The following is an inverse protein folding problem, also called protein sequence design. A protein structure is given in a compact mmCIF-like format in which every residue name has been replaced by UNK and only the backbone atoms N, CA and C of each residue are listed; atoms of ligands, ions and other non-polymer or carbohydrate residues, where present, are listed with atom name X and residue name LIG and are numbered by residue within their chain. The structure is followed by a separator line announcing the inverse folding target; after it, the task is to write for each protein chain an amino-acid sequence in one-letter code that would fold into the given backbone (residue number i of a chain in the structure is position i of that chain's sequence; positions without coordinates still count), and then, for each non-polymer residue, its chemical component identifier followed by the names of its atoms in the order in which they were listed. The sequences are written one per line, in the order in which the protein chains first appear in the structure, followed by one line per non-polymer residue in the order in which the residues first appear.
data_IF_866395818987
#
_entry.id   IF_866395818987
#
_cell.length_a   1.000
_cell.length_b   1.000
_cell.length_c   1.000
_cell.angle_alpha   90.00
_cell.angle_beta   90.00
_cell.angle_gamma   90.00
#
_symmetry.space_group_name_H-M   'P 1'
#
loop_
_entity.id
_entity.type
_entity.pdbx_description
1 polymer ?
#
# COMPACT_ATOMS: atom_id res chain seq x y z
N UNK A 1 20.96 19.57 -59.23
CA UNK A 1 20.95 18.37 -58.45
C UNK A 1 20.70 18.96 -56.70
N UNK A 2 19.63 19.60 -56.38
CA UNK A 2 19.48 20.28 -55.24
C UNK A 2 19.11 19.04 -54.09
N UNK A 3 20.02 18.42 -53.40
CA UNK A 3 19.33 17.42 -51.85
C UNK A 3 18.77 17.81 -51.30
N UNK A 4 17.19 18.14 -51.34
CA UNK A 4 16.91 18.05 -50.19
C UNK A 4 17.11 17.11 -48.97
N UNK A 5 17.60 17.94 -48.01
CA UNK A 5 18.19 17.47 -46.97
C UNK A 5 16.97 17.49 -45.75
N UNK A 6 16.46 16.20 -45.67
CA UNK A 6 15.39 15.91 -44.65
C UNK A 6 15.48 15.86 -43.29
N UNK A 7 15.19 17.49 -43.08
CA UNK A 7 15.19 17.59 -41.77
C UNK A 7 13.56 17.07 -40.76
N UNK A 8 13.30 15.73 -40.79
CA UNK A 8 12.83 15.42 -40.13
C UNK A 8 13.08 13.98 -38.95
N UNK A 9 14.13 14.40 -38.60
CA UNK A 9 14.69 13.90 -37.17
C UNK A 9 13.85 14.16 -36.23
N UNK A 10 12.30 13.55 -35.94
CA UNK A 10 11.65 13.51 -34.46
C UNK A 10 11.35 14.41 -34.00
N UNK A 11 9.76 14.68 -34.17
CA UNK A 11 9.67 16.27 -33.24
C UNK A 11 9.85 15.50 -31.66
N UNK A 12 10.90 15.86 -30.81
CA UNK A 12 11.02 15.18 -29.62
C UNK A 12 9.82 15.86 -28.81
N UNK A 13 8.86 15.15 -27.66
CA UNK A 13 8.00 15.44 -27.34
C UNK A 13 8.72 17.08 -26.22
N UNK A 14 7.28 17.97 -26.28
CA UNK A 14 7.69 19.18 -25.31
C UNK A 14 6.65 19.26 -24.10
N UNK A 15 7.42 19.25 -22.77
CA UNK A 15 6.06 19.00 -21.62
C UNK A 15 5.82 20.35 -21.96
N UNK A 16 4.31 20.05 -22.06
CA UNK A 16 3.34 21.59 -21.35
C UNK A 16 2.79 21.28 -19.86
N UNK A 17 3.35 22.20 -19.37
CA UNK A 17 2.74 22.43 -17.78
C UNK A 17 1.47 23.09 -17.78
N UNK A 18 0.77 22.06 -17.09
CA UNK A 18 -0.97 23.68 -16.83
C UNK A 18 -0.99 23.49 -15.37
N UNK A 19 -1.33 24.48 -15.14
CA UNK A 19 -2.39 24.81 -13.94
C UNK A 19 -3.89 23.73 -13.52
N UNK A 20 -4.35 23.91 -14.64
CA UNK A 20 -5.34 22.85 -14.39
C UNK A 20 -5.30 21.28 -15.54
N UNK A 21 -5.50 20.17 -15.31
CA UNK A 21 -5.01 19.01 -15.72
C UNK A 21 -6.28 18.42 -15.69
N UNK A 22 -7.87 18.74 -15.27
CA UNK A 22 -8.71 17.83 -15.60
C UNK A 22 -9.37 18.05 -17.38
N UNK A 23 -9.85 16.57 -18.01
CA UNK A 23 -10.29 16.43 -19.25
C UNK A 23 -8.82 17.62 -20.33
N UNK A 24 -7.18 17.03 -19.84
CA UNK A 24 -6.51 17.35 -21.07
C UNK A 24 -6.18 15.99 -21.78
N UNK A 25 -5.67 16.22 -22.65
CA UNK A 25 -5.02 15.53 -23.69
C UNK A 25 -3.35 15.03 -23.05
N UNK A 26 -3.16 13.57 -22.91
CA UNK A 26 -2.07 13.04 -22.36
C UNK A 26 -1.84 12.19 -23.61
N UNK A 27 -0.51 12.28 -23.99
CA UNK A 27 0.46 11.11 -24.58
C UNK A 27 0.92 10.26 -24.22
N UNK A 28 0.77 9.31 -24.91
CA UNK A 28 1.29 7.74 -23.79
C UNK A 28 2.29 7.39 -24.86
N UNK A 29 3.97 6.75 -24.19
CA UNK A 29 4.43 6.75 -24.92
C UNK A 29 4.82 4.86 -25.29
N UNK A 30 5.62 4.83 -26.09
CA UNK A 30 5.63 3.28 -26.79
C UNK A 30 5.72 2.60 -25.47
N UNK A 31 6.50 2.97 -24.58
CA UNK A 31 6.61 2.37 -23.67
C UNK A 31 5.53 1.60 -22.20
N UNK A 32 4.15 2.02 -22.88
CA UNK A 32 2.96 2.34 -22.01
C UNK A 32 3.02 3.63 -20.69
N UNK A 33 3.96 4.32 -20.87
CA UNK A 33 4.08 5.75 -19.66
C UNK A 33 3.51 6.91 -20.45
N UNK A 34 2.91 7.85 -19.48
CA UNK A 34 2.42 9.12 -20.12
C UNK A 34 3.23 9.62 -18.64
N UNK A 35 3.49 10.88 -19.13
CA UNK A 35 3.53 12.13 -18.18
C UNK A 35 2.61 12.86 -17.67
N UNK A 36 2.45 13.48 -16.25
CA UNK A 36 1.38 14.39 -16.30
C UNK A 36 2.48 15.99 -15.67
N UNK A 37 2.64 16.81 -16.34
CA UNK A 37 3.14 18.02 -15.96
C UNK A 37 1.98 19.22 -15.62
N UNK A 38 2.70 19.44 -14.19
CA UNK A 38 1.63 20.43 -13.54
C UNK A 38 2.74 21.49 -12.76
N UNK A 39 1.93 22.80 -12.92
CA UNK A 39 2.26 23.68 -11.87
C UNK A 39 1.39 24.56 -11.20
N UNK A 40 2.18 24.26 -10.04
CA UNK A 40 1.26 24.34 -8.46
C UNK A 40 1.03 26.20 -8.24
N UNK A 41 0.25 26.63 -7.28
CA UNK A 41 -0.23 28.08 -7.01
C UNK A 41 0.78 28.51 -6.90
N UNK A 42 2.32 28.10 -6.30
CA UNK A 42 3.59 28.85 -6.59
C UNK A 42 4.11 28.95 -7.63
N UNK A 43 4.24 28.68 -8.83
CA UNK A 43 4.91 28.54 -9.75
C UNK A 43 5.82 26.79 -10.23
N UNK A 44 5.96 26.22 -8.85
CA UNK A 44 6.56 25.05 -9.04
C UNK A 44 6.14 24.07 -9.88
N UNK A 45 6.91 23.52 -10.85
CA UNK A 45 6.68 22.36 -11.94
C UNK A 45 7.02 20.96 -11.75
N UNK A 46 6.23 20.37 -11.10
CA UNK A 46 6.05 18.96 -11.27
C UNK A 46 5.85 17.83 -12.29
N UNK A 47 6.30 16.74 -12.14
CA UNK A 47 6.55 15.49 -12.71
C UNK A 47 5.85 14.83 -13.18
N UNK A 48 4.86 14.25 -13.05
CA UNK A 48 4.55 12.57 -12.61
C UNK A 48 4.64 11.86 -13.58
N UNK A 49 5.05 10.48 -13.33
CA UNK A 49 5.30 9.45 -14.63
C UNK A 49 4.49 8.05 -13.93
N UNK A 50 3.33 8.21 -14.94
CA UNK A 50 1.84 7.45 -14.82
C UNK A 50 2.38 5.87 -15.98
N UNK A 51 2.39 4.32 -15.19
CA UNK A 51 1.90 3.74 -16.08
C UNK A 51 0.47 3.10 -17.48
N UNK A 52 0.36 3.70 -18.09
CA UNK A 52 -0.88 3.43 -18.57
C UNK A 52 -1.11 2.04 -19.14
N UNK A 53 -2.41 1.57 -18.45
CA UNK A 53 -2.67 0.09 -18.65
C UNK A 53 -2.49 -0.64 -20.25
N UNK A 54 -2.99 -1.82 -20.08
CA UNK A 54 -2.32 -2.13 -21.50
C UNK A 54 -3.39 -2.29 -22.81
N UNK A 55 -5.02 -1.82 -22.11
CA UNK A 55 -6.09 -1.41 -22.60
C UNK A 55 -6.08 -0.39 -23.38
N UNK A 56 -5.14 0.56 -23.08
CA UNK A 56 -4.79 2.08 -23.59
C UNK A 56 -3.90 1.43 -25.08
N UNK A 57 -3.62 0.48 -25.57
CA UNK A 57 -2.38 0.50 -26.62
C UNK A 57 -2.95 -1.35 -27.55
N UNK A 58 -4.62 -0.73 -27.18
CA UNK A 58 -5.66 -1.89 -28.73
C UNK A 58 -4.90 -1.55 -29.76
N UNK A 59 -5.32 -2.45 -30.82
CA UNK A 59 -4.93 -1.58 -32.36
C UNK A 59 -5.24 -0.23 -32.85
N UNK A 60 -6.45 -0.44 -32.04
CA UNK A 60 -7.48 0.79 -32.75
C UNK A 60 -6.92 2.12 -31.75
N UNK A 61 -5.93 1.89 -30.87
CA UNK A 61 -6.01 2.85 -29.79
C UNK A 61 -4.90 3.98 -30.37
N UNK A 62 -4.62 4.60 -31.94
CA UNK A 62 -4.71 5.48 -32.19
C UNK A 62 -5.53 7.71 -31.70
N UNK A 63 -6.29 6.91 -30.92
CA UNK A 63 -7.67 7.78 -30.67
C UNK A 63 -6.80 9.09 -29.21
N UNK A 64 -6.94 9.98 -29.40
CA UNK A 64 -6.73 11.00 -28.56
C UNK A 64 -7.02 10.17 -27.41
N UNK A 65 -6.19 10.58 -25.86
CA UNK A 65 -6.54 10.32 -24.56
C UNK A 65 -6.27 11.42 -23.64
N UNK A 66 -7.44 11.30 -22.59
CA UNK A 66 -7.36 12.59 -21.91
C UNK A 66 -7.77 11.83 -20.45
N UNK A 67 -7.01 13.07 -20.02
CA UNK A 67 -6.80 12.11 -18.46
C UNK A 67 -8.04 13.31 -17.43
N UNK A 68 -8.59 12.54 -16.18
CA UNK A 68 -9.51 13.05 -15.50
C UNK A 68 -9.62 12.59 -14.14
N UNK A 69 -9.58 13.70 -13.61
CA UNK A 69 -9.67 13.31 -11.55
C UNK A 69 -10.77 13.12 -10.91
N UNK A 70 -11.08 12.26 -10.63
CA UNK A 70 -12.24 11.62 -10.16
C UNK A 70 -12.30 11.43 -8.54
N UNK A 71 -13.48 11.32 -7.66
CA UNK A 71 -13.70 10.70 -6.20
C UNK A 71 -12.62 9.21 -6.27
N UNK A 72 -13.16 8.55 -7.57
CA UNK A 72 -12.69 7.16 -7.26
C UNK A 72 -10.66 7.09 -7.81
N UNK A 73 -10.08 8.27 -8.38
CA UNK A 73 -8.57 8.48 -8.55
C UNK A 73 -8.67 9.19 -9.93
N UNK A 74 -7.60 8.52 -10.51
CA UNK A 74 -7.52 9.12 -11.80
C UNK A 74 -7.57 8.55 -13.02
N UNK A 75 -8.49 8.89 -13.71
CA UNK A 75 -8.81 7.95 -14.83
C UNK A 75 -8.43 8.46 -16.24
N UNK A 76 -8.37 7.60 -17.34
CA UNK A 76 -7.47 7.97 -18.57
C UNK A 76 -8.57 7.58 -19.16
N UNK A 77 -9.30 8.16 -20.34
CA UNK A 77 -10.26 7.89 -21.38
C UNK A 77 -9.88 8.14 -22.76
N UNK A 78 -10.02 7.32 -23.53
CA UNK A 78 -10.22 7.58 -24.86
C UNK A 78 -11.54 8.75 -25.71
N UNK A 79 -11.27 9.07 -27.06
CA UNK A 79 -12.20 10.41 -27.46
C UNK A 79 -13.24 9.88 -27.25
N UNK A 80 -13.80 8.87 -27.08
CA UNK A 80 -15.57 8.13 -26.97
C UNK A 80 -15.55 8.24 -25.21
N UNK A 81 -14.54 8.72 -24.75
CA UNK A 81 -15.03 8.53 -23.30
C UNK A 81 -14.95 7.24 -22.06
N UNK A 82 -14.45 6.64 -22.97
CA UNK A 82 -14.30 4.85 -22.60
C UNK A 82 -12.96 5.29 -21.58
N UNK A 83 -13.27 4.79 -20.05
CA UNK A 83 -11.80 4.22 -19.58
C UNK A 83 -11.08 3.67 -19.86
N UNK A 84 -9.75 3.89 -20.04
CA UNK A 84 -8.34 2.77 -20.24
C UNK A 84 -7.97 2.10 -19.20
N UNK A 85 -8.97 0.91 -18.91
CA UNK A 85 -8.89 0.06 -17.36
C UNK A 85 -7.45 -0.77 -17.60
N UNK A 86 -6.65 -0.39 -16.29
CA UNK A 86 -6.14 -2.42 -15.84
C UNK A 86 -6.67 -3.21 -16.04
N UNK A 87 -6.27 -4.02 -17.13
CA UNK A 87 -7.05 -5.40 -17.37
C UNK A 87 -5.69 -5.98 -16.99
N UNK A 88 -5.35 -6.25 -15.37
CA UNK A 88 -3.97 -6.30 -15.01
C UNK A 88 -4.16 -8.07 -14.43
N UNK A 89 -4.75 -8.71 -15.36
CA UNK A 89 -4.01 -10.51 -14.67
C UNK A 89 -5.66 -11.14 -15.28
N UNK A 90 -5.99 -12.07 -15.03
CA UNK A 90 -7.02 -13.50 -15.33
C UNK A 90 -8.05 -12.63 -14.41
N UNK A 91 -8.31 -11.88 -13.16
CA UNK A 91 -9.54 -10.97 -12.73
C UNK A 91 -10.62 -10.22 -14.00
N UNK A 92 -10.61 -10.07 -14.58
CA UNK A 92 -11.26 -8.54 -15.26
C UNK A 92 -11.03 -7.23 -14.96
N UNK A 93 -11.72 -6.88 -15.80
CA UNK A 93 -11.46 -4.80 -14.78
C UNK A 93 -12.51 -5.00 -13.73
N UNK A 94 -12.23 -4.80 -12.84
CA UNK A 94 -12.42 -4.12 -11.47
C UNK A 94 -12.70 -2.86 -11.42
N UNK A 95 -11.80 -1.93 -11.30
CA UNK A 95 -11.26 -0.73 -11.13
C UNK A 95 -12.10 0.06 -12.25
N UNK A 96 -13.10 1.23 -11.59
CA UNK A 96 -14.11 2.06 -12.07
C UNK A 96 -12.84 3.25 -12.37
N UNK A 97 -11.77 3.10 -12.49
CA UNK A 97 -10.73 4.24 -13.19
C UNK A 97 -9.75 3.57 -13.25
N UNK A 98 -8.85 4.39 -14.61
CA UNK A 98 -7.67 4.06 -14.65
C UNK A 98 -6.39 3.86 -13.58
N UNK A 99 -6.60 4.84 -12.85
CA UNK A 99 -5.57 4.64 -11.24
C UNK A 99 -6.31 4.74 -9.98
N UNK A 100 -6.58 3.94 -9.10
CA UNK A 100 -7.77 3.90 -8.42
C UNK A 100 -7.10 4.92 -7.03
N UNK A 101 -7.57 5.68 -6.31
CA UNK A 101 -7.36 6.63 -5.57
C UNK A 101 -6.37 6.00 -4.52
N UNK A 102 -6.73 4.41 -3.84
CA UNK A 102 -6.00 4.21 -2.74
C UNK A 102 -4.27 3.76 -3.66
N UNK A 103 -3.98 4.33 -4.66
CA UNK A 103 -2.37 3.71 -5.56
C UNK A 103 -1.77 4.75 -5.54
N UNK A 104 -2.42 6.09 -5.57
CA UNK A 104 -1.66 7.65 -5.72
C UNK A 104 -0.59 7.82 -4.16
N UNK A 105 -0.79 6.91 -3.53
CA UNK A 105 0.37 6.92 -2.46
C UNK A 105 1.76 6.18 -2.58
N UNK A 106 1.45 5.22 -3.63
CA UNK A 106 2.33 4.41 -4.17
C UNK A 106 2.98 4.93 -5.59
N UNK A 107 2.15 5.09 -6.74
CA UNK A 107 2.14 5.24 -7.37
C UNK A 107 3.92 5.97 -8.50
N UNK A 108 4.19 6.84 -7.37
CA UNK A 108 5.56 7.61 -7.93
C UNK A 108 7.15 6.96 -7.32
N UNK A 109 8.26 7.25 -8.03
CA UNK A 109 9.41 6.41 -7.35
C UNK A 109 9.61 6.91 -6.02
N UNK A 110 9.12 8.19 -5.53
CA UNK A 110 9.74 9.05 -4.15
C UNK A 110 8.21 9.56 -3.40
N UNK A 111 8.15 9.29 -2.18
CA UNK A 111 7.51 9.74 -1.31
C UNK A 111 6.86 11.19 -1.30
N UNK A 112 7.66 11.88 -1.72
CA UNK A 112 7.38 13.54 -2.10
C UNK A 112 6.93 13.94 -3.27
N UNK A 113 6.94 12.84 -4.43
CA UNK A 113 6.12 13.09 -5.33
C UNK A 113 4.44 12.24 -5.24
N UNK A 114 5.00 11.53 -4.63
CA UNK A 114 3.41 10.60 -4.02
C UNK A 114 2.13 11.82 -3.55
N UNK A 115 3.15 12.63 -2.44
CA UNK A 115 2.65 13.33 -1.86
C UNK A 115 1.62 14.38 -2.40
N UNK A 116 2.69 14.92 -3.65
CA UNK A 116 2.37 15.94 -4.43
C UNK A 116 1.37 15.92 -5.76
N UNK A 117 1.38 14.38 -5.77
CA UNK A 117 0.43 13.73 -6.75
C UNK A 117 -1.10 13.68 -5.94
N UNK A 118 -0.89 13.63 -4.59
CA UNK A 118 -2.21 13.39 -3.67
C UNK A 118 -2.96 14.62 -3.60
N UNK A 119 -1.77 15.43 -3.64
CA UNK A 119 -2.14 16.78 -3.67
C UNK A 119 -2.97 18.06 -5.25
N UNK A 120 -1.96 17.51 -6.08
CA UNK A 120 -2.96 17.87 -7.52
C UNK A 120 -4.57 16.87 -7.29
N UNK A 121 -4.76 15.78 -6.96
CA UNK A 121 -5.72 15.17 -6.72
C UNK A 121 -6.57 15.54 -6.18
N UNK A 122 -6.26 16.43 -4.89
CA UNK A 122 -7.51 17.06 -3.87
C UNK A 122 -7.71 18.17 -4.69
N UNK A 123 -6.80 19.17 -5.00
CA UNK A 123 -7.37 20.75 -5.79
C UNK A 123 -8.12 20.25 -7.12
N UNK A 124 -7.89 19.28 -7.77
CA UNK A 124 -8.96 19.15 -8.96
C UNK A 124 -9.91 18.53 -8.27
N UNK A 125 -10.10 17.47 -7.51
CA UNK A 125 -11.31 17.09 -7.45
C UNK A 125 -12.21 18.08 -5.72
N UNK A 126 -11.73 18.32 -5.08
CA UNK A 126 -11.81 19.51 -4.04
C UNK A 126 -12.62 18.35 -2.90
N UNK A 127 -12.12 17.37 -2.99
CA UNK A 127 -11.80 16.28 -2.31
C UNK A 127 -10.65 15.50 -0.88
N UNK A 128 -10.98 15.92 0.44
CA UNK A 128 -9.98 15.17 0.84
C UNK A 128 -9.17 13.57 1.23
N UNK A 129 -8.01 13.62 0.39
CA UNK A 129 -7.58 12.05 0.34
C UNK A 129 -7.60 11.55 1.55
N UNK A 130 -6.86 11.53 2.71
CA UNK A 130 -7.57 10.90 3.94
C UNK A 130 -8.84 10.51 4.64
N UNK A 131 -9.58 11.95 4.33
CA UNK A 131 -11.16 11.12 4.49
C UNK A 131 -11.91 10.19 3.56
N UNK A 132 -11.34 10.24 2.11
CA UNK A 132 -11.41 9.67 0.88
C UNK A 132 -11.10 8.00 1.25
N UNK A 133 -9.83 7.56 1.91
CA UNK A 133 -9.07 6.27 1.93
C UNK A 133 -9.89 5.88 3.16
N UNK A 134 -10.16 6.63 4.34
CA UNK A 134 -11.09 5.94 6.21
C UNK A 134 -12.29 5.66 5.57
N UNK A 135 -13.24 6.27 4.45
CA UNK A 135 -14.51 5.49 4.53
C UNK A 135 -14.20 4.65 3.55
N UNK A 136 -13.48 4.37 2.68
CA UNK A 136 -13.65 3.24 1.80
C UNK A 136 -13.13 2.38 2.79
N UNK A 137 -12.18 2.73 3.91
CA UNK A 137 -11.77 1.27 5.44
C UNK A 137 -12.85 0.82 5.94
N UNK A 138 -14.15 1.90 6.12
CA UNK A 138 -15.27 1.81 7.37
C UNK A 138 -16.11 0.92 6.86
N UNK A 139 -15.77 -0.55 6.30
CA UNK A 139 -16.63 -1.54 6.62
C UNK A 139 -16.07 -2.71 7.83
N UNK A 140 -16.44 -2.15 8.97
CA UNK A 140 -15.78 -3.37 9.69
C UNK A 140 -16.80 -4.72 10.01
N UNK A 141 -16.15 -5.77 9.74
CA UNK A 141 -16.89 -7.00 10.06
C UNK A 141 -16.77 -7.68 11.17
N UNK A 142 -15.94 -7.00 12.02
CA UNK A 142 -16.00 -7.46 13.27
C UNK A 142 -16.09 -6.49 14.29
N UNK A 143 -16.87 -6.87 15.55
CA UNK A 143 -16.85 -6.29 16.61
C UNK A 143 -15.94 -5.68 17.44
N UNK A 144 -15.66 -4.78 17.58
CA UNK A 144 -14.38 -3.85 18.08
C UNK A 144 -14.15 -4.28 19.66
N UNK A 145 -12.45 -5.15 19.84
CA UNK A 145 -12.31 -5.81 21.35
C UNK A 145 -12.19 -4.82 22.37
N UNK A 146 -12.95 -4.64 23.92
CA UNK A 146 -12.83 -4.05 24.62
C UNK A 146 -11.51 -2.72 24.67
N UNK A 147 -10.28 -3.33 24.63
CA UNK A 147 -9.31 -2.40 24.57
C UNK A 147 -8.44 -1.66 23.56
N UNK A 148 -9.37 -2.09 22.11
CA UNK A 148 -9.00 -0.99 20.85
C UNK A 148 -9.59 0.01 20.99
N UNK A 149 -10.74 0.49 21.72
CA UNK A 149 -11.89 1.94 21.47
C UNK A 149 -10.97 3.13 21.61
N UNK A 150 -9.78 2.93 22.17
CA UNK A 150 -9.02 4.46 22.19
C UNK A 150 -7.94 4.66 21.50
N UNK A 151 -7.60 5.69 20.50
CA UNK A 151 -6.74 5.64 19.85
C UNK A 151 -5.54 6.27 20.55
N UNK A 152 -4.20 5.81 20.14
CA UNK A 152 -2.77 5.91 20.52
C UNK A 152 -2.60 6.92 20.53
N UNK A 153 -2.19 8.19 21.60
CA UNK A 153 -1.84 9.23 21.39
C UNK A 153 -0.83 9.53 20.33
N UNK A 154 -1.01 10.77 19.38
CA UNK A 154 -0.12 10.91 18.22
C UNK A 154 1.23 11.29 18.87
N UNK A 155 2.12 11.44 20.18
CA UNK A 155 3.17 11.88 20.59
C UNK A 155 3.98 10.48 20.99
N UNK A 156 2.91 9.07 20.69
CA UNK A 156 3.88 7.84 20.89
C UNK A 156 4.39 7.70 19.46
N UNK A 157 3.82 8.41 18.32
CA UNK A 157 4.00 7.93 17.51
C UNK A 157 4.93 8.67 16.40
N UNK A 158 5.83 9.74 17.37
CA UNK A 158 7.08 10.94 17.15
C UNK A 158 8.02 9.90 16.44
N UNK A 159 8.40 10.49 15.32
CA UNK A 159 9.71 10.21 14.87
C UNK A 159 9.69 10.15 12.75
N UNK A 160 10.66 10.33 12.39
CA UNK A 160 10.51 10.38 11.13
C UNK A 160 10.25 9.34 10.16
N UNK A 161 9.65 8.17 10.57
CA UNK A 161 9.32 6.80 10.05
C UNK A 161 9.76 6.34 8.76
N UNK A 162 9.49 5.33 9.02
CA UNK A 162 9.93 4.02 7.66
C UNK A 162 9.19 3.82 6.99
N UNK A 163 8.79 3.76 5.91
CA UNK A 163 7.65 3.45 4.46
C UNK A 163 7.78 1.56 4.66
N UNK A 164 7.21 0.97 4.37
CA UNK A 164 7.22 -0.18 4.15
C UNK A 164 7.47 -0.08 2.47
N UNK A 165 8.39 -1.39 1.99
CA UNK A 165 9.06 -1.28 0.78
C UNK A 165 7.71 -1.45 -0.48
N UNK A 166 7.35 -0.46 -1.21
CA UNK A 166 6.46 0.08 -2.30
C UNK A 166 7.49 -0.66 -3.74
N UNK A 167 6.32 -0.44 -4.76
CA UNK A 167 6.94 -0.58 -6.45
C UNK A 167 8.12 0.41 -6.58
N UNK A 168 8.88 -0.29 -7.67
CA UNK A 168 10.24 0.55 -8.11
C UNK A 168 10.90 1.05 -7.05
N UNK A 169 11.00 0.46 -5.77
CA UNK A 169 12.33 0.52 -4.49
C UNK A 169 13.54 -0.34 -4.99
N UNK A 170 14.33 0.44 -4.60
CA UNK A 170 15.74 -0.16 -5.06
C UNK A 170 17.03 0.20 -4.13
N UNK A 171 18.00 -0.43 -4.27
CA UNK A 171 18.91 0.25 -3.36
C UNK A 171 18.84 0.02 -1.57
N UNK A 172 19.01 1.13 -1.04
CA UNK A 172 19.85 0.61 0.40
C UNK A 172 18.42 0.90 0.81
N UNK A 173 16.86 1.18 0.24
CA UNK A 173 16.05 0.90 1.13
C UNK A 173 15.07 -0.22 1.27
N UNK A 174 16.04 -1.51 0.89
CA UNK A 174 16.09 -3.00 0.80
C UNK A 174 16.71 -3.92 1.92
N UNK A 175 17.84 -3.12 2.71
CA UNK A 175 18.63 -3.50 3.63
C UNK A 175 17.92 -3.82 4.71
N UNK A 176 18.02 -5.07 5.48
CA UNK A 176 17.34 -5.41 6.31
C UNK A 176 17.33 -4.49 7.71
N UNK A 177 16.11 -4.48 8.35
CA UNK A 177 16.56 -3.52 9.21
C UNK A 177 16.95 -3.81 10.72
N UNK A 178 18.21 -3.63 11.03
CA UNK A 178 19.43 -3.42 12.07
C UNK A 178 19.13 -3.44 13.08
N UNK A 179 17.87 -3.08 13.61
CA UNK A 179 17.07 -2.64 14.44
C UNK A 179 15.60 -3.01 14.56
N UNK A 180 14.80 -3.32 15.56
CA UNK A 180 13.05 -3.55 15.70
C UNK A 180 12.38 -2.20 14.93
N UNK A 181 11.66 -2.10 13.84
CA UNK A 181 11.00 -1.09 14.03
C UNK A 181 10.65 0.03 14.73
N UNK A 182 10.36 0.84 14.95
CA UNK A 182 9.91 2.30 15.85
C UNK A 182 8.54 2.29 15.59
N UNK A 183 7.80 2.83 16.52
CA UNK A 183 6.36 3.13 16.84
C UNK A 183 5.87 4.13 15.26
N UNK A 184 6.98 5.37 14.99
CA UNK A 184 6.57 5.52 13.76
C UNK A 184 6.12 5.23 12.18
N UNK A 185 7.15 3.83 12.58
CA UNK A 185 7.36 3.09 10.91
C UNK A 185 6.60 2.31 10.95
N UNK A 186 6.02 2.46 9.34
CA UNK A 186 4.98 1.77 9.04
C UNK A 186 5.11 0.28 9.34
N UNK A 187 6.43 -0.36 8.95
CA UNK A 187 6.72 -1.41 9.39
C UNK A 187 6.46 -1.82 10.84
N UNK A 188 6.56 -0.99 11.80
CA UNK A 188 6.05 -1.40 12.84
C UNK A 188 4.76 -1.92 13.02
N UNK A 189 3.64 -1.14 12.44
CA UNK A 189 2.57 -1.97 12.47
C UNK A 189 2.22 -2.92 11.48
N UNK A 190 3.08 -3.28 11.07
CA UNK A 190 2.86 -4.72 10.54
C UNK A 190 3.39 -6.01 10.98
N UNK A 191 4.58 -5.48 12.39
CA UNK A 191 5.05 -6.22 13.02
C UNK A 191 4.19 -7.03 13.84
N UNK A 192 3.46 -5.39 14.46
CA UNK A 192 2.25 -5.64 15.27
C UNK A 192 1.69 -6.72 15.05
N UNK A 193 0.80 -6.58 13.99
CA UNK A 193 0.33 -7.31 13.18
C UNK A 193 0.80 -9.00 13.22
N UNK A 194 2.15 -9.02 12.72
CA UNK A 194 2.40 -10.51 12.56
C UNK A 194 2.62 -11.01 14.01
N UNK A 195 3.21 -10.23 15.10
CA UNK A 195 3.11 -10.57 16.49
C UNK A 195 1.66 -11.10 16.86
N UNK A 196 0.57 -10.61 16.67
CA UNK A 196 -0.89 -10.60 16.93
C UNK A 196 -1.32 -12.15 16.63
N UNK A 197 -0.56 -11.90 15.31
CA UNK A 197 -1.34 -13.58 14.60
C UNK A 197 -0.33 -14.45 14.40
N UNK A 198 0.65 -14.36 14.46
CA UNK A 198 2.13 -15.36 13.86
C UNK A 198 3.45 -15.15 15.63
N UNK A 199 2.91 -15.11 16.93
CA UNK A 199 3.80 -14.93 17.69
C UNK A 199 5.40 -15.74 17.66
N UNK A 200 4.75 -16.84 17.17
CA UNK A 200 5.81 -18.28 17.18
C UNK A 200 6.24 -18.15 15.60
N UNK A 201 6.01 -17.52 14.97
CA UNK A 201 5.71 -17.60 13.53
C UNK A 201 5.16 -19.05 13.29
N UNK A 202 5.19 -19.65 12.17
CA UNK A 202 3.71 -20.64 11.85
C UNK A 202 4.29 -20.52 9.82
N UNK A 203 3.03 -20.76 9.40
CA UNK A 203 2.81 -20.98 8.47
C UNK A 203 1.80 -19.72 7.69
N UNK A 204 1.88 -18.57 6.95
CA UNK A 204 1.68 -17.83 6.81
C UNK A 204 0.77 -17.76 4.94
N UNK A 205 -0.37 -17.18 4.40
CA UNK A 205 -0.49 -17.10 3.01
C UNK A 205 -0.64 -15.81 2.43
N UNK A 206 -0.09 -15.60 1.12
CA UNK A 206 -0.03 -14.75 0.49
C UNK A 206 -0.67 -14.46 -0.85
N UNK A 207 -2.36 -14.31 -0.54
CA UNK A 207 -3.01 -14.36 -1.82
C UNK A 207 -4.45 -13.10 -1.91
N UNK A 208 -5.24 -13.31 -2.73
CA UNK A 208 -6.02 -12.57 -2.71
C UNK A 208 -7.11 -12.84 -2.35
N UNK A 209 -7.43 -12.55 -0.87
CA UNK A 209 -8.68 -12.95 0.24
C UNK A 209 -10.40 -13.46 -0.36
N UNK A 210 -10.43 -12.38 -1.54
CA UNK A 210 -11.48 -12.54 -2.15
C UNK A 210 -11.65 -14.10 -3.39
N UNK A 211 -10.26 -14.63 -3.51
CA UNK A 211 -10.13 -15.57 -4.06
C UNK A 211 -9.95 -16.71 -3.72
N UNK A 212 -9.25 -16.49 -2.37
CA UNK A 212 -8.55 -17.83 -1.53
C UNK A 212 -9.63 -17.26 -0.65
N UNK A 213 -11.45 -17.48 -0.05
CA UNK A 213 -11.85 -17.37 0.86
C UNK A 213 -11.35 -18.55 1.94
N UNK A 214 -11.28 -19.55 1.66
CA UNK A 214 -10.55 -20.71 2.31
C UNK A 214 -9.65 -20.97 3.20
N UNK A 215 -8.81 -19.17 2.96
CA UNK A 215 -7.24 -19.19 3.20
C UNK A 215 -7.55 -18.00 4.22
N UNK A 216 -9.04 -17.57 4.51
CA UNK A 216 -8.76 -16.07 5.67
C UNK A 216 -8.38 -16.44 6.39
N UNK A 217 -8.30 -17.68 7.37
CA UNK A 217 -7.61 -17.37 8.70
C UNK A 217 -6.30 -17.49 8.89
N UNK A 218 -5.58 -18.04 7.86
CA UNK A 218 -4.05 -17.64 7.81
C UNK A 218 -3.59 -16.71 6.71
N UNK A 219 -4.43 -15.78 6.22
CA UNK A 219 -3.87 -14.32 4.61
C UNK A 219 -3.45 -13.41 5.80
N UNK A 220 -2.30 -12.90 5.19
CA UNK A 220 -1.72 -11.78 5.74
C UNK A 220 -2.76 -10.54 5.66
N UNK A 221 -3.33 -10.56 3.93
CA UNK A 221 -4.04 -9.42 3.62
C UNK A 221 -5.43 -9.22 4.69
N UNK A 222 -5.90 -10.58 5.10
CA UNK A 222 -7.42 -10.03 5.79
C UNK A 222 -6.59 -9.43 7.22
N UNK A 223 -6.03 -10.17 8.12
CA UNK A 223 -5.87 -9.73 8.95
C UNK A 223 -4.82 -8.27 9.38
N UNK A 224 -3.75 -8.02 8.23
CA UNK A 224 -3.30 -6.74 8.28
C UNK A 224 -4.77 -5.45 7.91
N UNK A 225 -5.34 -5.73 7.02
CA UNK A 225 -6.67 -5.20 6.91
C UNK A 225 -6.89 -4.75 7.86
N UNK A 226 -7.75 -5.48 8.97
CA UNK A 226 -8.75 -5.55 10.05
C UNK A 226 -7.18 -4.83 11.19
N UNK A 227 -6.38 -5.19 10.85
CA UNK A 227 -5.58 -4.44 12.21
C UNK A 227 -5.18 -2.93 11.71
N UNK A 228 -5.17 -2.04 10.87
CA UNK A 228 -5.05 -1.24 10.21
C UNK A 228 -6.32 -0.11 10.29
N UNK A 229 -7.26 -1.18 10.52
CA UNK A 229 -8.25 0.16 10.79
C UNK A 229 -9.42 0.00 12.15
N UNK A 230 -7.94 -0.15 13.33
CA UNK A 230 -8.43 -0.17 14.73
C UNK A 230 -8.34 0.69 14.96
N UNK A 231 -9.19 1.15 16.09
CA UNK A 231 -9.08 2.95 16.30
C UNK A 231 -7.81 2.95 16.98
N UNK A 232 -7.49 2.22 17.56
CA UNK A 232 -5.89 1.84 18.51
C UNK A 232 -5.28 2.83 17.68
N UNK A 233 -5.07 2.71 16.33
CA UNK A 233 -3.74 3.46 15.24
C UNK A 233 -3.77 4.33 14.56
N UNK A 234 -5.31 5.13 14.74
CA UNK A 234 -6.01 6.24 13.84
C UNK A 234 -4.65 7.43 14.18
N UNK A 235 -4.59 7.35 15.01
CA UNK A 235 -3.22 8.73 14.95
C UNK A 235 -2.15 8.38 14.52
N UNK A 236 -1.99 6.89 13.89
CA UNK A 236 -0.28 6.95 13.45
C UNK A 236 -0.26 7.70 12.06
N UNK A 237 0.71 8.52 11.90
CA UNK A 237 1.28 9.62 10.66
C UNK A 237 0.89 8.73 9.52
N UNK A 238 1.41 7.49 9.46
CA UNK A 238 1.08 7.42 7.96
C UNK A 238 -0.21 5.82 7.59
N UNK A 239 -1.37 5.98 8.86
CA UNK A 239 -2.51 5.07 8.58
C UNK A 239 -3.14 4.83 7.26
N UNK A 240 -3.25 6.37 7.16
CA UNK A 240 -4.14 6.32 5.31
C UNK A 240 -3.22 5.46 4.43
N UNK A 241 -1.89 6.13 4.17
CA UNK A 241 -0.96 5.37 3.70
C UNK A 241 -1.36 3.76 3.71
N UNK A 242 -1.15 3.21 4.53
CA UNK A 242 -1.47 1.94 5.06
C UNK A 242 -2.84 1.43 4.79
N UNK A 243 -3.81 2.52 4.93
CA UNK A 243 -5.33 1.47 4.65
C UNK A 243 -5.29 1.88 3.34
N UNK A 244 -4.45 2.70 2.51
CA UNK A 244 -4.46 2.73 1.01
C UNK A 244 -3.80 1.62 0.66
N UNK A 245 -2.41 1.50 0.92
CA UNK A 245 -1.80 -0.01 0.38
C UNK A 245 -2.37 -1.45 0.77
N UNK A 246 -3.20 -1.21 1.84
CA UNK A 246 -3.79 -2.53 2.18
C UNK A 246 -5.10 -3.08 1.15
N UNK A 247 -6.13 -2.26 0.97
CA UNK A 247 -7.06 -1.92 -0.18
C UNK A 247 -6.58 -2.46 -1.01
N UNK A 248 -5.46 -1.89 -1.86
CA UNK A 248 -5.39 -2.29 -3.11
C UNK A 248 -4.25 -3.20 -3.36
N UNK A 249 -5.17 -4.66 -3.17
CA UNK A 249 -4.69 -6.04 -3.05
C UNK A 249 -4.34 -6.51 -4.74
N UNK A 250 -4.88 -5.97 -5.61
CA UNK A 250 -5.28 -6.78 -6.92
C UNK A 250 -3.70 -6.17 -7.74
N UNK A 251 -2.51 -5.43 -6.51
CA UNK A 251 -1.69 -4.79 -7.55
C UNK A 251 -0.67 -6.40 -7.64
N UNK A 252 -0.42 -7.20 -9.03
CA UNK A 252 0.53 -7.65 -9.65
C UNK A 252 2.03 -7.94 -8.60
N UNK A 253 2.23 -7.16 -7.60
CA UNK A 253 3.77 -6.96 -7.40
C UNK A 253 3.92 -6.70 -6.10
N UNK A 254 2.33 -6.61 -5.49
CA UNK A 254 2.10 -6.73 -3.74
C UNK A 254 2.42 -7.67 -3.07
N UNK A 255 2.71 -9.31 -3.92
CA UNK A 255 3.07 -10.27 -3.05
C UNK A 255 4.61 -10.16 -3.01
N UNK A 256 5.46 -9.79 -4.33
CA UNK A 256 6.44 -9.56 -3.98
C UNK A 256 7.64 -8.61 -2.43
N UNK A 257 6.34 -7.43 -2.70
CA UNK A 257 6.20 -5.91 -1.94
C UNK A 257 6.12 -6.61 -0.32
N UNK A 258 5.50 -7.32 -0.33
CA UNK A 258 4.85 -8.12 1.29
C UNK A 258 5.77 -8.86 1.47
N UNK A 259 6.06 -10.67 1.07
CA UNK A 259 7.42 -11.06 1.23
C UNK A 259 8.89 -10.32 1.48
N UNK A 260 8.70 -8.71 0.86
CA UNK A 260 10.25 -8.21 1.34
C UNK A 260 9.76 -7.69 2.87
N UNK A 261 8.98 -7.25 2.77
CA UNK A 261 8.32 -6.78 3.98
C UNK A 261 8.87 -7.50 5.21
N UNK A 262 7.65 -8.72 5.02
CA UNK A 262 7.90 -9.71 6.26
C UNK A 262 9.18 -10.28 6.38
N UNK A 263 9.93 -9.58 5.31
CA UNK A 263 11.14 -10.96 5.28
C UNK A 263 12.13 -10.00 6.26
N UNK A 264 11.88 -8.61 6.04
CA UNK A 264 12.90 -7.28 7.22
C UNK A 264 12.30 -7.70 8.90
N UNK A 265 11.08 -8.84 9.02
CA UNK A 265 10.77 -8.84 10.11
C UNK A 265 10.55 -9.80 10.88
N UNK A 266 10.47 -11.13 10.08
CA UNK A 266 10.31 -12.28 10.15
C UNK A 266 11.95 -13.02 8.78
N UNK A 267 12.19 -14.38 9.66
CA UNK A 267 12.93 -15.32 9.17
C UNK A 267 11.89 -15.70 8.21
N UNK A 268 12.24 -15.88 6.98
CA UNK A 268 11.27 -16.83 5.65
C UNK A 268 12.19 -18.33 5.32
N UNK A 269 11.57 -19.11 6.63
CA UNK A 269 12.63 -20.69 6.30
C UNK A 269 12.02 -21.70 5.32
N UNK A 270 11.17 -21.48 4.15
CA UNK A 270 10.37 -22.00 3.16
C UNK A 270 9.13 -20.70 2.53
N UNK A 271 8.54 -21.47 1.28
CA UNK A 271 8.04 -20.82 0.51
C UNK A 271 7.80 -21.96 -0.55
N UNK A 272 6.56 -21.69 -0.47
CA UNK A 272 5.84 -22.55 -1.41
C UNK A 272 4.44 -21.78 -2.15
N UNK A 273 4.51 -21.92 -3.78
CA UNK A 273 3.85 -21.00 -4.31
C UNK A 273 2.42 -22.18 -4.83
N UNK A 274 1.16 -21.16 -4.40
CA UNK A 274 -0.05 -22.17 -4.52
C UNK A 274 -0.91 -21.45 -5.74
N UNK A 275 -1.53 -22.42 -6.60
CA UNK A 275 -2.26 -22.55 -7.39
C UNK A 275 -3.77 -23.29 -7.37
N UNK A 276 -4.60 -22.33 -7.68
CA UNK A 276 -5.77 -23.39 -7.86
C UNK A 276 -6.57 -22.97 -8.76
N UNK A 277 -7.60 -23.71 -9.56
CA UNK A 277 -8.42 -23.64 -10.76
C UNK A 277 -9.82 -22.35 -10.44
N UNK A 278 -9.66 -21.45 -11.14
CA UNK A 278 -11.51 -20.67 -10.61
C UNK A 278 -12.45 -21.46 -11.95
N UNK A 279 -12.64 -22.21 -11.30
CA UNK A 279 -13.97 -22.80 -12.25
C UNK A 279 -15.02 -22.12 -12.42
N UNK A 280 -15.17 -21.19 -11.80
CA UNK A 280 -16.31 -19.74 -12.07
C UNK A 280 -15.85 -19.12 -13.78
N UNK A 281 -14.62 -19.25 -13.44
CA UNK A 281 -14.38 -18.12 -14.81
C UNK A 281 -14.07 -19.00 -15.87
N UNK A 282 -13.79 -20.44 -15.61
CA UNK A 282 -12.89 -21.45 -16.60
C UNK A 282 -14.51 -21.44 -17.66
N UNK A 283 -15.44 -21.42 -16.58
CA UNK A 283 -17.03 -21.93 -17.14
C UNK A 283 -16.91 -20.22 -18.29
N UNK A 284 -16.93 -19.30 -17.81
CA UNK A 284 -16.80 -17.97 -18.53
C UNK A 284 -15.99 -17.63 -19.96
N UNK A 285 -14.67 -18.01 -19.73
CA UNK A 285 -13.72 -17.75 -20.80
C UNK A 285 -13.19 -18.83 -21.31
N UNK A 286 -13.80 -19.78 -20.78
CA UNK A 286 -13.42 -21.16 -21.86
C UNK A 286 -12.17 -21.19 -21.74
N UNK A 287 -11.24 -21.01 -20.53
CA UNK A 287 -9.66 -21.29 -20.99
C UNK A 287 -9.95 -21.46 -19.01
N UNK A 288 -8.15 -22.45 -19.46
CA UNK A 288 -8.07 -22.69 -17.77
C UNK A 288 -7.37 -21.27 -16.99
N UNK A 289 -8.29 -20.81 -16.29
CA UNK A 289 -8.05 -19.58 -15.31
C UNK A 289 -7.26 -19.94 -13.79
N UNK A 290 -6.27 -20.08 -13.69
CA UNK A 290 -5.46 -20.06 -12.45
C UNK A 290 -5.40 -19.17 -11.47
N UNK A 291 -5.47 -19.33 -10.40
CA UNK A 291 -5.07 -18.00 -9.56
C UNK A 291 -3.94 -18.08 -8.50
N UNK A 292 -3.29 -17.63 -8.61
CA UNK A 292 -1.72 -17.55 -7.85
C UNK A 292 -2.36 -17.44 -6.44
N UNK A 293 -1.49 -17.63 -5.38
CA UNK A 293 -1.00 -17.98 -3.96
C UNK A 293 0.46 -17.89 -3.73
N UNK A 294 1.13 -17.31 -2.28
CA UNK A 294 1.76 -17.47 -2.03
C UNK A 294 2.23 -18.46 -0.35
N UNK A 295 2.87 -19.62 0.17
CA UNK A 295 2.48 -19.82 1.29
C UNK A 295 4.00 -19.31 1.85
N UNK A 296 4.42 -19.10 3.06
CA UNK A 296 5.47 -18.90 4.02
C UNK A 296 5.83 -19.37 4.93
N UNK A 297 6.91 -20.41 5.40
CA UNK A 297 6.92 -20.52 6.70
C UNK A 297 7.73 -19.21 7.46
N UNK A 298 7.75 -19.08 8.16
CA UNK A 298 7.85 -17.86 9.08
C UNK A 298 8.52 -18.12 10.45
N UNK A 299 9.36 -17.49 10.97
CA UNK A 299 9.56 -17.41 12.00
C UNK A 299 10.38 -15.95 12.74
N UNK A 300 9.76 -15.51 14.18
CA UNK A 300 10.39 -13.74 14.15
C UNK A 300 11.20 -14.16 14.52
N UNK A 301 12.26 -12.69 13.68
CA UNK A 301 13.24 -12.14 14.02
C UNK A 301 13.76 -11.46 15.34
N UNK A 302 12.96 -10.94 16.35
CA UNK A 302 12.51 -10.47 17.19
C UNK A 302 11.70 -10.82 18.41
N UNK A 303 11.28 -12.03 18.43
CA UNK A 303 10.96 -12.88 19.59
C UNK A 303 10.74 -11.42 20.71
N UNK A 304 9.62 -11.93 21.40
CA UNK A 304 8.68 -10.30 22.15
C UNK A 304 10.06 -9.83 23.29
N UNK A 305 11.28 -10.38 23.58
CA UNK A 305 12.40 -9.76 23.97
C UNK A 305 13.13 -8.81 24.51
N UNK A 306 12.46 -7.97 23.26
CA UNK A 306 13.13 -6.03 22.90
C UNK A 306 12.29 -5.11 22.85
N UNK A 307 11.42 -4.72 24.17
CA UNK A 307 10.81 -3.99 24.49
C UNK A 307 11.27 -3.03 26.04
N UNK A 308 12.26 -3.20 26.71
CA UNK A 308 13.07 -2.71 27.89
C UNK A 308 14.51 -2.38 27.05
N UNK A 309 14.94 -1.32 26.96
CA UNK A 309 15.91 -0.17 27.23
C UNK A 309 16.10 1.02 26.44
N UNK A 310 15.16 1.88 27.00
CA UNK A 310 14.91 3.50 26.28
C UNK A 310 14.21 4.08 27.04
N UNK A 311 14.09 5.10 28.18
CA UNK A 311 13.64 5.87 28.91
C UNK A 311 12.17 5.79 29.90
N UNK A 312 12.62 6.16 31.27
CA UNK A 312 11.33 5.13 32.41
C UNK A 312 10.27 6.20 32.83
N UNK A 313 10.02 7.07 31.48
CA UNK A 313 8.48 7.51 30.88
C UNK A 313 7.68 7.37 30.73
N UNK A 314 7.46 6.38 29.91
CA UNK A 314 6.37 5.57 28.63
C UNK A 314 5.73 4.92 29.47
N UNK A 315 4.27 4.95 29.96
CA UNK A 315 3.56 4.20 30.42
C UNK A 315 3.76 2.72 29.70
N UNK A 316 4.25 1.82 30.35
CA UNK A 316 4.41 0.28 30.00
C UNK A 316 2.81 -0.50 30.52
N UNK A 317 2.22 -0.82 30.00
CA UNK A 317 0.98 -2.50 30.13
C UNK A 317 2.33 -3.55 29.57
N UNK A 318 2.67 -4.04 31.18
CA UNK A 318 3.22 -5.77 30.65
C UNK A 318 2.02 -6.27 30.71
N UNK A 319 1.69 -7.48 30.32
CA UNK A 319 1.28 -8.25 30.15
C UNK A 319 2.00 -9.70 30.22
N UNK A 320 2.14 -9.91 31.63
CA UNK A 320 2.29 -11.32 31.64
C UNK A 320 1.24 -12.42 32.33
N UNK A 321 1.21 -13.56 31.76
CA UNK A 321 0.38 -14.77 31.65
C UNK A 321 -1.08 -13.66 31.84
N UNK A 322 -1.78 -12.95 31.01
CA UNK A 322 -3.35 -12.39 31.17
C UNK A 322 -3.31 -11.70 32.02
N UNK A 323 -3.04 -11.21 32.59
CA UNK A 323 -3.45 -10.07 33.69
C UNK A 323 -2.54 -8.91 33.52
N UNK A 324 -3.56 -7.84 33.85
CA UNK A 324 -3.05 -6.53 33.42
C UNK A 324 -2.53 -6.22 35.02
N UNK A 325 -1.41 -6.04 34.97
CA UNK A 325 -0.56 -5.61 36.01
C UNK A 325 -1.11 -3.39 35.91
N UNK A 326 -1.08 -2.74 37.10
CA UNK A 326 -0.91 -1.37 37.37
C UNK A 326 0.47 -1.64 38.10
N UNK A 327 1.30 -0.12 37.67
CA UNK A 327 2.70 0.16 38.03
C UNK A 327 2.98 0.38 39.33
N UNK A 328 2.14 0.52 40.17
CA UNK A 328 2.11 0.20 41.70
C UNK A 328 2.13 -0.76 42.28
N UNK A 329 1.40 -1.97 41.68
CA UNK A 329 1.59 -2.84 42.44
C UNK A 329 2.77 -3.86 42.30
N UNK A 330 3.59 -3.89 40.81
CA UNK A 330 4.83 -4.46 40.45
C UNK A 330 5.93 -3.80 41.69
N UNK A 331 5.70 -2.06 42.11
CA UNK A 331 6.66 -2.18 42.89
C UNK A 331 6.80 -2.64 44.50
N UNK A 332 5.56 -2.87 44.95
CA UNK A 332 5.28 -3.60 45.82
C UNK A 332 5.90 -4.85 46.28
N UNK A 333 5.71 -5.68 45.20
CA UNK A 333 6.22 -7.20 44.85
C UNK A 333 7.69 -7.14 45.06
N UNK A 334 8.59 -6.31 44.97
CA UNK A 334 10.07 -6.12 44.26
C UNK A 334 10.47 -5.54 45.38
N UNK A 335 9.97 -4.80 46.81
CA UNK A 335 10.78 -4.84 48.12
C UNK A 335 10.55 -5.44 49.20
N UNK A 336 10.02 -6.28 49.20
CA UNK A 336 9.49 -7.55 49.83
C UNK A 336 10.07 -8.66 50.23
N UNK A 337 11.03 -8.98 49.36
CA UNK A 337 11.93 -10.29 49.49
C UNK A 337 13.49 -10.10 49.67
N UNK A 338 13.92 -8.96 50.52
CA UNK A 338 15.28 -8.85 50.66
C UNK A 338 15.02 -8.00 51.90
N UNK A 339 14.43 -8.72 53.20
CA UNK A 339 14.87 -8.48 54.41
C UNK A 339 14.09 -9.18 55.34
N UNK A 340 14.45 -10.57 55.67
CA UNK A 340 14.41 -11.64 56.58
C UNK A 340 14.75 -12.79 56.33
#
# INVERSE_FOLDING_TARGET
MTEVVSENRGLRFKPVYLSQLNATEIFIWKNCTFGIYWVDAFGEKHKFVMCAPQSSQGPNSTGRKFIFFTKDGIDVRDEAGFSCLSYSGSLGPRNLVTFPVQRLSSSQATAAQNRDLIYLWQLETGLDWNMTISQMAAAPTQTPRSHDTEPLPKAFFIGKGRELIRANWYGDKLQPYQQPPQPADETWILLRCLQEHWPAGGMLFIGDPVKWPARADDNIWVHLKEFVNRPKYHNHPRIAQLQAWVQDVWHQQKTRQMMKNIGCLYYITDRRKIQERDRKRMSVEMKDVKIAGTELKVTPRWPDTILIKGNPKIWMTVTLRGELFNIHQCLQIGQGDILS
#
